data_IF_637739903918
#
_entry.id   IF_637739903918
#
_cell.length_a   1.000
_cell.length_b   1.000
_cell.length_c   1.000
_cell.angle_alpha   90.00
_cell.angle_beta   90.00
_cell.angle_gamma   90.00
#
_symmetry.space_group_name_H-M   'P 1'
#
loop_
_entity.id
_entity.type
_entity.pdbx_description
1 polymer ?
#
# COMPACT_ATOMS: atom_id res chain seq x y z
N UNK A 1 -4.28 20.06 -2.89
CA UNK A 1 -3.90 18.65 -1.96
C UNK A 1 -4.06 17.73 -2.92
N UNK A 2 -3.06 16.89 -2.93
CA UNK A 2 -3.26 15.86 -3.50
C UNK A 2 -2.68 14.55 -2.24
N UNK A 3 -3.28 13.35 -2.86
CA UNK A 3 -3.26 12.46 -2.06
C UNK A 3 -1.80 11.88 -1.09
N UNK A 4 -0.63 12.71 -1.02
CA UNK A 4 0.10 12.59 -0.15
C UNK A 4 -0.39 13.22 0.62
N UNK A 5 -1.41 14.44 0.73
CA UNK A 5 -1.65 15.22 2.15
C UNK A 5 -1.81 14.17 2.57
N UNK A 6 -2.77 13.17 2.34
CA UNK A 6 -3.41 12.13 3.48
C UNK A 6 -2.83 11.38 3.84
N UNK A 7 -1.36 10.96 3.10
CA UNK A 7 -0.50 9.86 3.79
C UNK A 7 0.00 10.68 4.72
N UNK A 8 0.35 11.91 4.78
CA UNK A 8 1.38 12.88 5.80
C UNK A 8 0.39 12.61 6.84
N UNK A 9 -0.78 12.82 6.88
CA UNK A 9 -2.03 12.97 7.81
C UNK A 9 -2.07 11.87 8.52
N UNK A 10 -2.39 10.54 7.82
CA UNK A 10 -2.51 8.92 8.52
C UNK A 10 -0.54 9.07 9.05
N UNK A 11 0.76 9.46 8.64
CA UNK A 11 1.47 9.28 9.32
C UNK A 11 1.65 9.71 10.33
N UNK A 12 1.34 11.34 11.03
CA UNK A 12 1.31 12.00 11.36
C UNK A 12 0.41 12.03 13.01
N UNK A 13 -0.78 11.42 12.70
CA UNK A 13 -1.31 10.86 13.31
C UNK A 13 -1.72 9.70 14.30
N UNK A 14 -0.55 8.85 13.98
CA UNK A 14 -0.38 7.69 14.35
C UNK A 14 -1.55 6.70 13.86
N UNK A 15 -2.53 6.87 12.69
CA UNK A 15 -3.48 6.39 12.33
C UNK A 15 -2.69 5.45 11.37
N UNK A 16 -1.79 5.55 10.95
CA UNK A 16 -0.62 4.51 10.01
C UNK A 16 -0.68 3.19 10.52
N UNK A 17 0.02 3.62 12.38
CA UNK A 17 0.32 2.58 13.09
C UNK A 17 -1.00 1.42 13.41
N UNK A 18 -2.03 2.59 13.63
CA UNK A 18 -3.29 1.58 13.70
C UNK A 18 -3.76 0.74 12.95
N UNK A 19 -3.61 1.05 11.59
CA UNK A 19 -4.11 0.49 10.58
C UNK A 19 -3.39 -1.04 10.14
N UNK A 20 -1.72 -0.42 9.94
CA UNK A 20 -1.01 -1.90 10.41
C UNK A 20 -1.19 -2.80 11.63
N UNK A 21 -1.89 -2.28 12.51
CA UNK A 21 -1.89 -2.87 13.80
C UNK A 21 -3.01 -4.32 13.61
N UNK A 22 -4.02 -3.88 12.60
CA UNK A 22 -5.53 -4.33 12.62
C UNK A 22 -5.42 -4.77 11.41
N UNK A 23 -5.06 -4.20 9.98
CA UNK A 23 -5.27 -4.83 8.63
C UNK A 23 -4.77 -6.50 8.24
N UNK A 24 -5.62 -6.78 7.66
CA UNK A 24 -5.82 -8.46 7.65
C UNK A 24 -5.32 -8.34 6.08
N UNK A 25 -5.33 -7.89 5.29
CA UNK A 25 -4.44 -7.67 3.70
C UNK A 25 -4.05 -6.75 3.07
N UNK A 26 -3.37 -6.82 2.30
CA UNK A 26 -2.81 -5.50 1.42
C UNK A 26 -2.76 -6.05 0.09
N UNK A 27 -3.15 -5.11 -0.66
CA UNK A 27 -3.17 -4.96 -2.14
C UNK A 27 -1.47 -3.72 -2.17
N UNK A 28 -0.77 -4.20 -2.64
CA UNK A 28 0.40 -3.45 -3.09
C UNK A 28 1.71 -4.11 -4.49
N UNK A 29 2.62 -3.48 -4.52
CA UNK A 29 3.69 -4.14 -5.24
C UNK A 29 5.20 -4.54 -4.48
N UNK A 30 4.68 -4.49 -3.19
CA UNK A 30 5.93 -5.29 -1.90
C UNK A 30 5.08 -5.88 -1.14
N UNK A 31 5.62 -7.09 -0.94
CA UNK A 31 5.05 -8.09 0.07
C UNK A 31 5.79 -7.21 1.58
N UNK A 32 4.39 -7.36 2.24
CA UNK A 32 4.91 -6.83 3.90
C UNK A 32 5.51 -7.10 4.66
N UNK A 33 5.92 -8.45 4.20
CA UNK A 33 6.80 -9.38 5.15
C UNK A 33 8.30 -8.26 5.11
N UNK A 34 8.68 -7.74 3.83
CA UNK A 34 9.57 -7.18 3.60
C UNK A 34 9.67 -5.68 3.45
N UNK A 35 8.71 -4.76 4.40
CA UNK A 35 8.67 -3.54 4.78
C UNK A 35 9.80 -3.10 5.62
N UNK A 36 10.49 -2.25 5.19
CA UNK A 36 11.48 -1.83 6.38
C UNK A 36 11.34 -0.81 7.18
N UNK A 37 10.46 0.10 7.15
CA UNK A 37 10.42 1.40 7.71
C UNK A 37 8.66 1.18 8.83
N UNK A 38 8.16 0.44 7.91
CA UNK A 38 6.67 0.23 9.34
C UNK A 38 6.21 -1.42 8.84
N UNK A 39 5.84 -1.90 9.64
CA UNK A 39 5.48 -4.04 8.94
C UNK A 39 3.93 -3.58 10.02
N UNK A 40 3.05 -4.94 9.29
CA UNK A 40 1.60 -4.98 9.76
C UNK A 40 2.18 -5.59 11.26
N UNK A 41 1.28 -5.41 12.11
CA UNK A 41 1.66 -6.28 13.43
C UNK A 41 1.35 -8.23 13.17
N UNK A 42 1.06 -8.65 12.09
CA UNK A 42 0.95 -9.58 11.84
C UNK A 42 0.81 -10.38 10.48
N UNK A 43 0.78 -11.36 10.51
CA UNK A 43 1.21 -12.01 9.20
C UNK A 43 -0.19 -11.43 8.24
N UNK A 44 -0.63 -10.78 6.96
CA UNK A 44 -1.56 -10.52 6.08
C UNK A 44 -1.71 -11.13 4.99
N UNK A 45 -2.48 -11.27 4.57
CA UNK A 45 -2.76 -11.61 3.03
C UNK A 45 -2.59 -10.50 1.98
N UNK A 46 -1.48 -11.23 1.25
CA UNK A 46 -1.01 -10.12 0.20
C UNK A 46 -0.98 -10.57 -1.01
N UNK A 47 -1.80 -9.58 -1.69
CA UNK A 47 -2.22 -9.63 -3.56
C UNK A 47 -1.28 -8.24 -4.40
N UNK A 48 -0.01 -9.24 -4.16
CA UNK A 48 0.55 -8.43 -5.22
C UNK A 48 0.37 -8.18 -6.81
N UNK A 49 0.76 -6.78 -6.66
CA UNK A 49 0.65 -6.45 -8.18
C UNK A 49 1.74 -5.86 -8.70
N UNK A 50 2.33 -5.13 -10.09
CA UNK A 50 3.65 -4.75 -10.51
C UNK A 50 3.25 -3.46 -10.03
N UNK A 51 4.61 -3.14 -9.63
CA UNK A 51 5.06 -1.23 -9.60
C UNK A 51 4.92 -0.31 -10.48
N UNK A 52 4.58 0.72 -10.09
CA UNK A 52 4.49 1.95 -11.59
C UNK A 52 5.61 2.25 -12.06
N UNK A 53 4.97 2.44 -13.23
CA UNK A 53 5.94 2.85 -14.42
C UNK A 53 7.69 3.11 -14.44
N UNK A 54 7.19 4.52 -13.25
CA UNK A 54 8.95 4.93 -13.01
C UNK A 54 9.52 3.75 -12.41
N UNK A 55 9.45 3.44 -11.64
CA UNK A 55 10.31 1.69 -11.09
C UNK A 55 11.00 0.98 -11.61
N UNK A 56 10.52 0.85 -12.98
CA UNK A 56 11.35 0.37 -13.71
C UNK A 56 12.05 0.94 -14.46
N UNK A 57 12.52 1.75 -14.58
CA UNK A 57 13.65 3.06 -15.76
C UNK A 57 13.30 2.56 -16.67
N UNK A 58 11.86 1.94 -17.44
CA UNK A 58 11.34 1.85 -18.82
C UNK A 58 9.95 1.53 -18.70
N UNK A 59 9.79 1.67 -19.66
CA UNK A 59 8.19 1.01 -19.59
C UNK A 59 7.85 -0.32 -19.62
N UNK A 60 7.41 -0.52 -18.65
CA UNK A 60 7.07 -2.46 -18.63
C UNK A 60 6.18 -2.67 -19.93
N UNK A 61 5.95 -3.41 -19.88
CA UNK A 61 5.46 -4.83 -20.88
C UNK A 61 3.91 -4.97 -20.60
N UNK A 62 3.40 -5.33 -21.42
CA UNK A 62 1.53 -5.43 -21.12
C UNK A 62 1.70 -6.43 -19.83
N UNK A 63 2.68 -7.25 -20.01
CA UNK A 63 2.28 -8.55 -18.58
C UNK A 63 2.81 -8.04 -17.31
N UNK A 64 3.21 -6.71 -17.62
CA UNK A 64 3.76 -6.04 -16.22
C UNK A 64 3.30 -5.04 -15.84
N UNK A 65 2.27 -4.95 -16.80
CA UNK A 65 0.97 -3.80 -15.99
C UNK A 65 0.37 -4.38 -15.17
N UNK A 66 -0.03 -3.12 -14.73
CA UNK A 66 -1.42 -3.09 -13.60
C UNK A 66 -2.55 -3.44 -14.37
N UNK A 67 -3.31 -3.18 -15.40
CA UNK A 67 -4.15 -3.91 -16.08
C UNK A 67 -3.70 -5.49 -16.48
N UNK A 68 -2.67 -6.11 -16.40
CA UNK A 68 -2.67 -7.25 -16.71
C UNK A 68 -3.03 -8.32 -15.23
N UNK A 69 -2.62 -7.48 -14.49
CA UNK A 69 -2.97 -8.24 -12.76
C UNK A 69 -4.43 -7.59 -12.27
N UNK A 70 -5.13 -6.98 -12.84
CA UNK A 70 -6.53 -6.69 -12.20
C UNK A 70 -7.42 -7.49 -12.12
N UNK A 71 -7.46 -8.35 -13.21
CA UNK A 71 -8.71 -9.52 -13.15
C UNK A 71 -8.84 -10.38 -11.84
N UNK A 72 -7.33 -10.87 -11.37
CA UNK A 72 -6.80 -11.21 -10.67
C UNK A 72 -6.99 -11.16 -8.95
N UNK A 73 -6.38 -9.23 -9.00
CA UNK A 73 -7.20 -8.95 -8.11
C UNK A 73 -8.68 -8.93 -7.19
N UNK A 74 -9.33 -8.66 -8.57
CA UNK A 74 -10.47 -8.81 -8.60
C UNK A 74 -11.37 -10.27 -8.09
N UNK A 75 -10.42 -11.13 -9.50
CA UNK A 75 -11.34 -12.63 -8.50
C UNK A 75 -10.81 -12.55 -7.03
N UNK A 76 -9.98 -12.03 -6.26
CA UNK A 76 -9.53 -12.56 -4.90
C UNK A 76 -11.04 -12.30 -4.42
N UNK A 77 -11.01 -13.20 -3.26
CA UNK A 77 -11.83 -13.23 -2.55
C UNK A 77 -11.88 -12.50 -0.93
N UNK A 78 -12.74 -11.41 -0.72
CA UNK A 78 -12.46 -10.53 0.70
C UNK A 78 -13.90 -10.62 1.13
N UNK A 79 -13.98 -10.80 2.49
CA UNK A 79 -14.74 -11.13 3.57
C UNK A 79 -15.05 -9.99 4.30
N UNK A 80 -16.53 -9.89 4.79
CA UNK A 80 -16.51 -9.07 5.50
C UNK A 80 -15.97 -9.12 6.88
N UNK A 81 -15.89 -7.79 7.36
CA UNK A 81 -14.98 -7.49 8.51
C UNK A 81 -13.42 -7.01 8.31
N UNK A 82 -12.97 -7.59 7.37
CA UNK A 82 -11.59 -7.87 6.91
C UNK A 82 -11.10 -6.00 6.93
N UNK A 83 -9.94 -6.04 6.51
CA UNK A 83 -9.81 -4.46 6.79
C UNK A 83 -8.42 -4.64 5.62
N UNK A 84 -8.12 -4.33 4.42
CA UNK A 84 -7.75 -3.83 3.20
C UNK A 84 -6.93 -2.89 3.33
N UNK A 85 -5.86 -2.53 2.84
CA UNK A 85 -4.93 -1.47 3.02
C UNK A 85 -4.66 -1.44 1.61
N UNK A 86 -4.45 -0.46 -0.05
CA UNK A 86 -4.44 -0.49 -0.73
C UNK A 86 -3.15 0.50 -1.22
N UNK A 87 -2.74 0.07 -2.36
CA UNK A 87 -1.00 0.65 -2.51
C UNK A 87 -1.21 0.51 -3.90
N UNK A 88 -2.18 0.90 -5.07
CA UNK A 88 -2.19 0.30 -6.25
C UNK A 88 -2.25 1.03 -7.76
N UNK A 89 -1.96 2.63 -7.23
CA UNK A 89 -2.13 3.86 -7.94
C UNK A 89 -3.73 4.15 -8.95
N UNK A 90 -3.96 4.05 -10.18
CA UNK A 90 -5.28 4.97 -10.31
C UNK A 90 -5.79 3.22 -10.05
N UNK A 91 -6.02 2.11 -10.01
CA UNK A 91 -6.62 1.14 -10.03
C UNK A 91 -7.23 0.88 -8.48
N UNK A 92 -6.34 1.43 -7.49
CA UNK A 92 -6.41 1.48 -6.52
C UNK A 92 -8.06 1.44 -6.01
N UNK A 93 -8.75 2.61 -6.61
CA UNK A 93 -9.86 3.31 -6.02
C UNK A 93 -10.76 1.75 -6.54
N UNK A 94 -10.69 1.25 -8.05
CA UNK A 94 -11.48 0.12 -8.55
C UNK A 94 -11.27 -0.93 -7.61
N UNK A 95 -10.38 -1.38 -6.85
CA UNK A 95 -10.10 -2.23 -5.87
C UNK A 95 -10.68 -2.28 -4.87
N UNK A 96 -10.54 -1.30 -4.06
CA UNK A 96 -11.34 -0.41 -2.65
C UNK A 96 -13.02 -0.45 -3.06
N UNK A 97 -13.01 -0.05 -3.96
CA UNK A 97 -14.92 -0.63 -4.37
C UNK A 97 -15.22 -1.76 -4.45
N UNK A 98 -14.34 -2.76 -5.26
CA UNK A 98 -14.44 -3.90 -4.96
C UNK A 98 -14.91 -4.89 -3.24
N UNK A 99 -13.91 -4.07 -3.10
CA UNK A 99 -13.41 -4.76 -1.62
C UNK A 99 -14.80 -4.63 -0.43
N UNK A 100 -15.43 -3.10 -1.05
CA UNK A 100 -16.40 -2.28 -0.14
C UNK A 100 -17.60 -3.29 -0.77
N UNK A 101 -17.71 -3.41 -1.59
CA UNK A 101 -18.69 -4.25 -2.20
C UNK A 101 -19.08 -5.71 -1.56
N UNK A 102 -17.97 -6.35 -1.25
CA UNK A 102 -17.60 -7.42 -0.58
C UNK A 102 -17.95 -7.58 0.87
N UNK A 103 -18.95 -6.36 1.48
CA UNK A 103 -18.87 -5.83 2.90
C UNK A 103 -17.51 -5.90 3.33
N UNK A 104 -16.27 -5.93 3.21
CA UNK A 104 -15.10 -5.80 4.18
C UNK A 104 -14.39 -4.02 4.14
N UNK A 105 -13.62 -3.74 4.49
CA UNK A 105 -13.48 -2.27 4.49
C UNK A 105 -11.81 -2.20 3.82
N UNK A 106 -11.70 -0.78 2.83
CA UNK A 106 -10.80 -0.94 2.44
C UNK A 106 -10.49 0.86 2.10
N UNK A 107 -9.20 1.18 2.93
CA UNK A 107 -8.35 2.28 2.76
C UNK A 107 -7.18 2.20 1.76
N UNK A 108 -7.15 3.00 1.06
CA UNK A 108 -6.14 3.81 -0.54
C UNK A 108 -4.83 4.52 0.31
N UNK A 109 -4.21 3.75 0.58
CA UNK A 109 -2.81 4.43 1.38
C UNK A 109 -1.72 5.08 0.52
N UNK A 110 -2.08 4.85 -1.00
CA UNK A 110 -1.00 5.46 -1.88
C UNK A 110 0.15 5.51 -1.71
N UNK A 111 1.04 5.92 -2.02
CA UNK A 111 2.53 6.08 -1.64
C UNK A 111 3.24 6.45 -0.43
N UNK A 112 1.94 5.82 0.56
CA UNK A 112 2.64 5.82 1.75
C UNK A 112 3.31 4.44 2.07
N UNK A 113 2.46 2.90 1.60
CA UNK A 113 3.22 1.99 1.04
C UNK A 113 4.78 1.84 0.41
N UNK A 114 4.87 2.74 -0.06
CA UNK A 114 6.37 2.84 -0.70
C UNK A 114 7.24 3.36 0.49
N UNK A 115 6.73 4.10 0.92
CA UNK A 115 7.54 4.41 2.09
C UNK A 115 7.84 3.59 2.98
N UNK A 116 6.35 2.83 3.79
CA UNK A 116 6.57 1.84 4.52
C UNK A 116 7.54 0.77 4.03
N UNK A 117 7.65 0.49 2.65
CA UNK A 117 8.81 -0.72 1.76
C UNK A 117 9.92 -0.07 2.16
N UNK A 118 10.24 1.06 2.26
CA UNK A 118 11.57 1.65 2.11
C UNK A 118 12.36 1.98 0.32
N UNK A 119 11.57 2.15 -0.46
CA UNK A 119 11.36 1.97 -2.11
C UNK A 119 11.93 3.25 -2.24
N UNK A 120 12.46 3.99 -3.16
CA UNK A 120 12.37 5.35 -3.86
C UNK A 120 11.21 6.17 -4.11
N UNK A 121 10.75 6.80 -3.08
CA UNK A 121 9.51 7.70 -3.50
C UNK A 121 10.31 8.98 -4.36
N UNK A 122 9.25 8.36 -5.41
CA UNK A 122 9.65 9.51 -6.76
C UNK A 122 8.68 10.75 -6.20
N UNK A 123 7.70 10.75 -5.55
CA UNK A 123 6.97 11.88 -5.16
C UNK A 123 7.13 12.62 -3.80
N UNK A 124 8.30 12.59 -3.49
CA UNK A 124 9.06 13.60 -2.59
C UNK A 124 8.89 13.34 -1.02
N UNK A 125 7.28 12.00 -1.26
CA UNK A 125 7.31 12.14 0.44
C UNK A 125 8.20 12.24 1.37
N UNK A 126 9.34 11.27 1.27
CA UNK A 126 10.63 11.52 2.14
C UNK A 126 10.84 12.33 2.39
N UNK A 127 10.88 13.75 1.82
CA UNK A 127 11.68 14.64 1.61
C UNK A 127 11.75 15.53 2.94
N UNK A 128 10.10 15.26 3.56
CA UNK A 128 8.94 15.76 4.33
C UNK A 128 9.03 14.92 5.58
N UNK A 129 9.40 13.61 5.76
CA UNK A 129 9.69 12.53 7.01
C UNK A 129 10.82 12.17 7.00
N UNK A 130 11.71 12.69 7.80
CA UNK A 130 12.78 12.09 7.67
C UNK A 130 12.94 10.86 8.67
N UNK A 131 11.80 11.25 9.82
CA UNK A 131 12.35 10.67 10.88
C UNK A 131 11.08 9.18 10.35
N UNK A 132 10.30 9.04 9.98
CA UNK A 132 9.56 8.11 9.27
C UNK A 132 10.56 7.13 8.44
N UNK A 133 11.71 7.42 8.11
CA UNK A 133 12.93 6.63 7.44
C UNK A 133 13.88 5.84 8.64
N UNK A 134 13.52 5.26 9.90
CA UNK A 134 13.92 4.90 10.70
C UNK A 134 13.32 3.28 10.84
N UNK A 135 14.20 2.32 10.48
CA UNK A 135 13.49 1.26 10.40
C UNK A 135 12.63 0.80 11.43
N UNK A 136 12.06 -0.07 11.39
CA UNK A 136 11.20 -0.71 12.09
C UNK A 136 11.32 -1.45 13.49
N UNK A 137 11.64 -0.87 14.33
CA UNK A 137 11.42 -1.62 15.79
C UNK A 137 13.16 -0.72 15.85
N UNK A 138 13.75 0.07 15.38
CA UNK A 138 15.34 0.82 16.11
C UNK A 138 14.91 1.72 16.95
N UNK A 139 13.94 2.54 16.89
CA UNK A 139 13.65 3.41 18.11
C UNK A 139 12.58 2.78 19.27
N UNK A 140 12.94 1.26 19.37
CA UNK A 140 11.73 0.88 20.73
C UNK A 140 12.43 1.50 22.09
#
# INVERSE_FOLDING_TARGET
>A
AGGWDIAWALEVSGLAERLLARCTGMIGPVDPAGFVHRRPARDVDWVGIPGELHLYGRRPSREESHWARSGDVLAHEFAPGQLWLVGAGMLGKIYCSAIKAAGAVAIDVGSLMDLWSGRQDTRGTLRYQPWVLAPYGDGA
#
